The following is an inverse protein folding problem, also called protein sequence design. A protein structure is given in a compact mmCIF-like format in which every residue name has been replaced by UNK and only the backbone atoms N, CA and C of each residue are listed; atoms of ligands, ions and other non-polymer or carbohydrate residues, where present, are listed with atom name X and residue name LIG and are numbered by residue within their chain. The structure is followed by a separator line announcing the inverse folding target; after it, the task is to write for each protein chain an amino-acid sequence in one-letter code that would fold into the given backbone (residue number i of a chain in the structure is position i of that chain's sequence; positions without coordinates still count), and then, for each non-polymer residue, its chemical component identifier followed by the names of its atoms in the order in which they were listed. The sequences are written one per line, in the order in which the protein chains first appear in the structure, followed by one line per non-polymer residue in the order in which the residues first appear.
data_IF_844173509667
#
_entry.id   IF_844173509667
#
_cell.length_a   1.000
_cell.length_b   1.000
_cell.length_c   1.000
_cell.angle_alpha   90.00
_cell.angle_beta   90.00
_cell.angle_gamma   90.00
#
_symmetry.space_group_name_H-M   'P 1'
#
loop_
_entity.id
_entity.type
_entity.pdbx_description
1 polymer ?
#
# COMPACT_ATOMS: atom_id res chain seq x y z
N UNK A 1 -5.57 20.47 -0.44
CA UNK A 1 -5.32 19.99 0.40
C UNK A 1 -4.03 19.25 0.09
N UNK A 2 -2.62 19.85 0.30
CA UNK A 2 -1.45 19.35 0.25
C UNK A 2 -1.45 17.72 -0.41
N UNK A 3 -0.75 18.11 -1.49
CA UNK A 3 -0.39 16.25 -2.18
C UNK A 3 0.42 15.49 -1.32
N UNK A 4 -0.51 14.36 -0.89
CA UNK A 4 0.14 13.41 -0.11
C UNK A 4 0.16 12.20 -1.69
N UNK A 5 1.38 12.89 -2.20
CA UNK A 5 1.75 12.47 -3.88
C UNK A 5 2.26 11.26 -3.53
N UNK A 6 1.65 10.15 -4.26
CA UNK A 6 2.25 8.64 -4.34
C UNK A 6 4.00 8.41 -4.10
N UNK A 7 4.32 8.81 -3.08
CA UNK A 7 5.60 9.27 -2.98
C UNK A 7 6.99 7.87 -3.14
N UNK A 8 6.43 6.46 -2.87
CA UNK A 8 6.87 5.21 -2.84
C UNK A 8 6.69 4.93 -4.06
N UNK A 9 5.30 4.58 -4.46
CA UNK A 9 5.29 4.52 -6.26
C UNK A 9 6.26 5.39 -7.09
N UNK A 10 6.62 6.81 -6.57
CA UNK A 10 7.60 7.34 -7.25
C UNK A 10 8.98 6.86 -7.46
N UNK A 11 9.28 6.59 -6.07
CA UNK A 11 10.81 6.15 -5.51
C UNK A 11 10.80 5.22 -6.55
N UNK A 12 10.21 3.98 -6.53
CA UNK A 12 9.97 2.94 -7.04
C UNK A 12 10.45 3.05 -8.35
N UNK A 13 9.33 3.89 -9.29
CA UNK A 13 9.83 4.13 -10.53
C UNK A 13 11.33 5.07 -10.53
N UNK A 14 11.90 6.21 -10.03
CA UNK A 14 12.78 6.39 -10.05
C UNK A 14 13.86 5.37 -9.90
N UNK A 15 14.10 4.66 -9.12
CA UNK A 15 14.93 4.00 -8.85
C UNK A 15 14.95 2.86 -10.35
N UNK A 16 13.59 2.21 -10.67
CA UNK A 16 13.56 1.45 -11.66
C UNK A 16 14.54 1.91 -13.01
N UNK A 17 13.74 3.76 -13.38
CA UNK A 17 14.63 4.63 -14.50
C UNK A 17 15.97 4.47 -14.10
N UNK A 18 16.63 4.38 -13.07
CA UNK A 18 17.84 4.59 -12.92
C UNK A 18 19.00 3.45 -12.95
N UNK A 19 17.93 2.26 -12.36
CA UNK A 19 18.72 1.09 -13.26
C UNK A 19 19.03 0.94 -14.43
N UNK A 20 18.12 1.10 -14.77
CA UNK A 20 17.50 0.72 -16.51
C UNK A 20 17.05 -0.32 -16.53
N UNK A 21 17.12 -1.09 -18.00
CA UNK A 21 16.38 -2.17 -18.09
C UNK A 21 16.97 -2.65 -19.54
N UNK A 22 18.29 -3.46 -19.61
CA UNK A 22 18.68 -3.91 -21.49
C UNK A 22 18.49 -5.38 -21.88
N UNK A 23 18.13 -5.31 -23.14
CA UNK A 23 17.92 -6.73 -23.69
C UNK A 23 16.05 -6.67 -23.32
N UNK A 24 15.61 -6.00 -22.99
CA UNK A 24 14.22 -6.33 -22.70
C UNK A 24 13.46 -5.82 -24.05
N UNK A 25 12.53 -6.56 -24.95
CA UNK A 25 11.70 -6.33 -25.87
C UNK A 25 10.56 -5.01 -25.38
N UNK A 26 10.44 -3.92 -26.38
CA UNK A 26 10.04 -2.70 -26.85
C UNK A 26 8.33 -2.78 -26.36
N UNK A 27 7.83 -4.11 -26.34
CA UNK A 27 6.51 -4.08 -26.29
C UNK A 27 6.49 -4.06 -24.81
N UNK A 28 7.32 -4.48 -23.82
CA UNK A 28 7.14 -4.51 -22.02
C UNK A 28 7.62 -3.58 -21.20
N UNK A 29 7.81 -2.02 -22.17
CA UNK A 29 8.06 -0.63 -22.09
C UNK A 29 6.63 -0.06 -21.87
N UNK A 30 6.73 0.88 -21.27
CA UNK A 30 5.80 2.12 -20.46
C UNK A 30 6.75 3.24 -21.39
N UNK A 31 6.88 3.46 -22.44
CA UNK A 31 7.36 4.69 -22.96
C UNK A 31 7.02 5.77 -22.80
N UNK A 32 6.25 6.29 -21.92
CA UNK A 32 5.97 7.25 -21.36
C UNK A 32 6.51 7.44 -20.22
N UNK A 33 6.73 6.56 -19.27
CA UNK A 33 7.37 6.25 -17.70
C UNK A 33 9.27 6.33 -18.00
N UNK A 34 9.18 5.41 -19.42
CA UNK A 34 10.57 4.99 -19.50
C UNK A 34 11.13 4.20 -18.20
N UNK A 35 10.03 3.03 -17.97
CA UNK A 35 10.11 1.75 -16.81
C UNK A 35 9.28 0.50 -17.74
N UNK A 36 9.36 -0.45 -17.51
CA UNK A 36 8.38 -1.65 -17.40
C UNK A 36 7.05 -1.76 -16.99
N UNK A 37 6.25 -2.26 -17.52
CA UNK A 37 5.17 -2.43 -17.51
C UNK A 37 5.12 -3.10 -15.69
N UNK A 38 6.04 -4.42 -15.63
CA UNK A 38 6.12 -4.67 -14.12
C UNK A 38 6.42 -4.09 -13.16
N UNK A 39 7.32 -3.07 -13.33
CA UNK A 39 8.11 -2.17 -12.55
C UNK A 39 7.38 -1.30 -12.36
N UNK A 40 5.89 -0.74 -13.04
CA UNK A 40 5.09 0.73 -13.06
C UNK A 40 3.88 -0.28 -11.92
N UNK A 41 3.71 -2.11 -12.07
CA UNK A 41 2.88 -2.69 -11.38
C UNK A 41 2.89 -2.73 -10.16
N UNK A 42 4.54 -3.13 -10.08
CA UNK A 42 5.38 -2.96 -8.68
C UNK A 42 5.21 -1.74 -8.05
N UNK A 43 5.51 -0.66 -8.76
CA UNK A 43 5.18 1.11 -8.07
C UNK A 43 3.68 0.85 -7.18
N UNK A 44 2.90 0.59 -8.12
CA UNK A 44 1.31 0.75 -7.46
C UNK A 44 0.86 -0.33 -6.25
N UNK A 45 1.77 -1.60 -6.58
CA UNK A 45 1.48 -2.27 -5.22
C UNK A 45 2.12 -1.73 -3.91
N UNK A 46 3.52 -0.96 -4.26
CA UNK A 46 3.78 -0.98 -3.21
C UNK A 46 2.97 0.54 -2.36
N UNK A 47 2.36 1.12 -3.21
CA UNK A 47 1.85 2.73 -2.90
C UNK A 47 0.05 2.24 -2.56
N UNK A 48 -0.14 0.98 -2.81
CA UNK A 48 -1.29 0.39 -2.30
C UNK A 48 -1.14 -0.04 -1.07
N UNK A 49 -0.03 -0.95 -0.45
CA UNK A 49 0.13 -1.42 0.69
C UNK A 49 0.78 -0.28 1.55
N UNK A 50 1.14 0.78 1.18
CA UNK A 50 1.45 2.20 1.97
C UNK A 50 0.21 2.64 2.61
N UNK A 51 -0.72 2.89 1.78
CA UNK A 51 -2.26 3.79 1.89
C UNK A 51 -2.99 2.49 2.82
N UNK A 52 -3.02 1.32 2.40
CA UNK A 52 -3.47 0.11 2.99
C UNK A 52 -3.31 0.19 5.02
N UNK A 53 -1.71 0.31 5.09
CA UNK A 53 -0.82 0.63 6.11
C UNK A 53 -1.36 2.60 7.02
N UNK A 54 -1.50 2.84 6.02
CA UNK A 54 -2.08 4.56 6.98
C UNK A 54 -3.72 4.73 6.99
N UNK A 55 -4.13 3.99 6.33
CA UNK A 55 -5.77 3.61 6.22
C UNK A 55 -5.96 3.03 8.09
N UNK A 56 -5.37 1.84 8.13
CA UNK A 56 -5.38 1.04 9.50
C UNK A 56 -4.51 1.60 10.46
N UNK A 57 -3.96 2.76 10.48
CA UNK A 57 -3.36 3.72 11.25
C UNK A 57 -4.14 4.81 11.62
N UNK A 58 -5.30 5.04 10.91
CA UNK A 58 -6.18 5.82 10.98
C UNK A 58 -7.79 5.25 12.39
N UNK A 59 -7.40 4.15 12.63
CA UNK A 59 -8.22 3.32 13.37
C UNK A 59 -7.76 4.28 14.80
N UNK A 60 -9.10 4.36 15.43
CA UNK A 60 -9.42 4.77 17.18
C UNK A 60 -9.44 4.02 18.03
N UNK A 61 -9.60 4.10 19.02
CA UNK A 61 -9.40 3.43 20.38
C UNK A 61 -10.42 4.35 20.92
N UNK A 62 -11.59 3.35 20.90
CA UNK A 62 -13.15 3.87 21.89
C UNK A 62 -13.44 3.35 23.22
N UNK A 63 -13.15 3.86 24.06
CA UNK A 63 -13.29 3.36 25.56
C UNK A 63 -15.08 4.15 25.59
N UNK A 64 -15.34 2.66 26.72
CA UNK A 64 -16.51 3.12 27.34
C UNK A 64 -17.11 4.36 28.11
N UNK A 65 -17.84 5.11 27.74
CA UNK A 65 -17.69 6.32 28.48
C UNK A 65 -17.16 7.25 28.34
N UNK A 66 -16.12 7.34 27.01
CA UNK A 66 -15.70 8.36 26.57
C UNK A 66 -16.17 9.58 25.61
N UNK A 67 -17.58 8.91 25.20
CA UNK A 67 -18.59 9.77 24.48
C UNK A 67 -19.81 9.81 24.86
N UNK A 68 -19.99 10.80 25.94
CA UNK A 68 -21.93 10.92 26.21
C UNK A 68 -22.75 10.68 25.73
N UNK A 69 -22.75 11.71 24.07
CA UNK A 69 -23.36 11.41 23.22
C UNK A 69 -23.31 10.24 22.41
N UNK A 70 -24.88 8.94 22.46
CA UNK A 70 -24.55 7.75 21.91
C UNK A 70 -24.43 7.70 20.20
N UNK A 71 -24.98 8.94 19.68
CA UNK A 71 -24.73 9.22 18.47
C UNK A 71 -23.08 9.30 17.97
N UNK A 72 -22.48 9.94 18.50
CA UNK A 72 -21.10 10.20 18.51
C UNK A 72 -20.50 9.31 17.94
N UNK A 73 -20.50 8.14 19.67
CA UNK A 73 -19.97 6.87 19.69
C UNK A 73 -20.56 6.12 18.07
N UNK A 74 -21.74 6.12 17.97
CA UNK A 74 -21.83 5.23 16.70
C UNK A 74 -21.24 5.69 15.40
N UNK A 75 -21.30 6.91 14.94
CA UNK A 75 -20.11 7.37 14.28
C UNK A 75 -18.82 7.02 14.06
N UNK A 76 -18.17 7.02 15.44
CA UNK A 76 -16.72 6.67 15.70
C UNK A 76 -16.66 5.15 15.23
N UNK A 77 -17.54 3.93 15.66
CA UNK A 77 -17.69 2.86 15.25
C UNK A 77 -17.82 2.37 13.90
N UNK A 78 -18.97 3.73 13.03
CA UNK A 78 -18.68 3.21 12.05
C UNK A 78 -17.55 3.56 10.87
N UNK A 79 -17.19 4.63 11.51
CA UNK A 79 -16.01 5.14 10.90
C UNK A 79 -14.65 3.95 11.01
N UNK A 80 -14.25 3.21 11.96
CA UNK A 80 -13.09 2.30 12.09
C UNK A 80 -13.65 1.40 11.39
N UNK A 81 -15.00 1.15 10.98
CA UNK A 81 -15.30 -0.07 10.49
C UNK A 81 -15.14 -0.05 9.08
N UNK A 82 -15.34 1.26 8.50
CA UNK A 82 -14.87 1.37 6.97
C UNK A 82 -13.48 1.47 6.94
N UNK A 83 -12.84 2.03 7.45
CA UNK A 83 -11.40 1.99 7.74
C UNK A 83 -10.71 0.71 7.84
N UNK A 84 -11.25 -0.27 8.49
CA UNK A 84 -10.50 -1.42 8.63
C UNK A 84 -10.65 -2.07 7.52
N UNK A 85 -11.45 -2.31 7.34
CA UNK A 85 -12.21 -2.84 5.75
C UNK A 85 -11.71 -2.79 4.85
N UNK A 86 -11.85 -0.93 4.36
CA UNK A 86 -11.14 -0.14 3.03
C UNK A 86 -9.86 -0.93 3.09
N UNK A 87 -8.38 -0.67 4.72
CA UNK A 87 -7.44 -1.19 4.74
C UNK A 87 -7.15 -2.74 4.25
N UNK A 88 -8.15 -3.21 5.03
CA UNK A 88 -7.97 -4.66 4.29
C UNK A 88 -8.12 -5.05 3.03
N UNK A 89 -9.17 -4.22 2.17
CA UNK A 89 -8.93 -4.38 1.07
C UNK A 89 -7.90 -3.93 0.21
N UNK A 90 -7.57 -2.88 0.41
CA UNK A 90 -6.25 -2.38 -0.60
C UNK A 90 -4.78 -3.70 -0.37
N UNK A 91 -4.48 -4.11 0.46
CA UNK A 91 -4.06 -5.01 1.08
C UNK A 91 -3.90 -6.54 0.35
N UNK A 92 -5.30 -6.67 0.57
CA UNK A 92 -5.73 -7.81 -0.33
C UNK A 92 -5.69 -7.85 -1.68
N UNK A 93 -5.83 -6.84 -2.33
CA UNK A 93 -5.47 -6.81 -3.69
C UNK A 93 -4.46 -6.25 -3.81
N UNK A 94 -3.64 -5.45 -3.45
CA UNK A 94 -1.71 -5.80 -3.54
C UNK A 94 -1.21 -7.05 -3.56
N UNK A 95 -1.78 -7.53 -2.87
CA UNK A 95 -1.26 -9.28 -2.45
C UNK A 95 -1.81 -9.99 -4.00
N UNK A 96 -2.97 -9.37 -4.26
CA UNK A 96 -3.32 -10.63 -5.95
C UNK A 96 -2.39 -9.92 -7.18
N UNK A 97 -2.49 -9.06 -7.12
CA UNK A 97 -1.69 -7.56 -7.73
C UNK A 97 0.39 -8.16 -7.62
N UNK A 98 0.47 -8.57 -7.03
CA UNK A 98 1.72 -8.92 -6.34
C UNK A 98 2.30 -9.91 -6.86
N UNK A 99 1.46 -11.08 -6.82
CA UNK A 99 1.12 -12.37 -7.05
C UNK A 99 1.08 -12.43 -8.97
N UNK A 100 0.15 -11.53 -9.38
CA UNK A 100 0.28 -11.65 -11.00
C UNK A 100 1.93 -10.94 -11.67
N UNK A 101 2.57 -10.31 -10.99
CA UNK A 101 4.05 -10.01 -11.53
C UNK A 101 4.85 -11.26 -11.51
N UNK A 102 4.26 -12.48 -10.95
CA UNK A 102 4.72 -13.67 -11.18
C UNK A 102 6.31 -14.16 -10.63
N UNK A 103 6.47 -13.20 -10.27
CA UNK A 103 8.37 -13.12 -9.72
C UNK A 103 8.35 -13.55 -7.91
N UNK A 104 8.75 -14.97 -7.52
CA UNK A 104 8.81 -15.14 -6.21
C UNK A 104 9.56 -14.32 -5.13
N UNK A 105 10.79 -13.90 -5.72
CA UNK A 105 11.78 -12.91 -5.15
C UNK A 105 11.08 -11.88 -4.51
N UNK A 106 10.23 -10.75 -5.34
CA UNK A 106 9.68 -9.96 -5.39
C UNK A 106 8.48 -9.86 -4.28
N UNK A 107 8.15 -11.30 -4.36
CA UNK A 107 6.87 -11.56 -3.77
C UNK A 107 7.55 -11.64 -2.05
N UNK A 108 8.36 -12.25 -1.91
CA UNK A 108 9.04 -12.48 -0.96
C UNK A 108 9.62 -11.75 -0.06
N UNK A 109 9.73 -10.91 -1.01
CA UNK A 109 10.81 -9.48 -0.92
C UNK A 109 9.22 -8.41 -0.07
N UNK A 110 8.24 -7.85 -1.43
CA UNK A 110 7.27 -7.34 0.00
C UNK A 110 6.74 -7.88 1.20
N UNK A 111 6.55 -9.28 0.80
CA UNK A 111 5.61 -9.96 2.37
C UNK A 111 6.49 -10.07 2.91
N UNK A 112 7.39 -10.34 3.06
CA UNK A 112 8.54 -9.84 4.62
C UNK A 112 8.56 -8.27 4.97
N UNK A 113 8.71 -7.44 3.84
CA UNK A 113 8.62 -5.68 4.34
C UNK A 113 7.36 -5.60 5.12
N UNK A 114 6.21 -5.97 4.70
CA UNK A 114 4.74 -6.24 5.28
C UNK A 114 4.76 -6.82 6.52
N UNK A 115 5.03 -8.08 6.88
CA UNK A 115 5.54 -8.31 7.94
C UNK A 115 6.25 -7.61 9.30
N UNK A 116 7.32 -7.46 8.65
CA UNK A 116 7.75 -6.08 9.29
C UNK A 116 7.34 -4.69 9.72
N UNK A 117 6.76 -4.94 9.04
CA UNK A 117 5.58 -3.19 9.69
C UNK A 117 4.85 -3.80 10.55
N UNK A 118 3.82 -5.01 10.37
CA UNK A 118 2.69 -5.57 11.31
C UNK A 118 3.89 -5.48 12.81
N UNK A 119 4.60 -6.30 12.36
CA UNK A 119 5.79 -6.07 13.96
C UNK A 119 6.37 -4.93 14.40
N UNK A 120 6.84 -3.95 13.71
CA UNK A 120 7.22 -2.74 14.17
C UNK A 120 6.21 -1.95 15.02
N UNK A 121 4.85 -2.08 14.61
CA UNK A 121 3.67 -1.29 15.02
C UNK A 121 3.03 -2.60 16.28
N UNK A 122 3.56 -3.98 16.93
CA UNK A 122 2.71 -4.25 17.93
C UNK A 122 4.04 -3.72 19.13
N UNK A 123 5.32 -3.97 18.29
CA UNK A 123 6.44 -3.15 19.73
C UNK A 123 6.45 -2.15 19.99
N UNK A 124 6.09 -1.09 18.95
CA UNK A 124 5.86 0.31 19.03
C UNK A 124 5.24 0.99 19.96
#
# INVERSE_FOLDING_TARGET
GRNNMQAWGLIVLLISKAAGHRNVDDMEEDKAAGVLYSQRALAEVTEMIRTSHLVHKGLVNIYEGQYQEPSVLNDMAFGNKIALLSGDYLLCTSCAELAALRNNDIVDLMSSAVRDQAVSEFLG
#
